data_IF_039922775693
#
_entry.id   IF_039922775693
#
_cell.length_a   1.000
_cell.length_b   1.000
_cell.length_c   1.000
_cell.angle_alpha   90.00
_cell.angle_beta   90.00
_cell.angle_gamma   90.00
#
_symmetry.space_group_name_H-M   'P 1'
#
loop_
_entity.id
_entity.type
_entity.pdbx_description
1 polymer ?
#
# COMPACT_ATOMS: atom_id res chain seq x y z
N UNK A 1 36.74 -12.05 -38.37
CA UNK A 1 36.96 -11.85 -36.51
C UNK A 1 35.55 -11.43 -36.35
N UNK A 2 34.46 -11.94 -35.76
CA UNK A 2 33.26 -11.34 -35.37
C UNK A 2 33.28 -10.91 -33.77
N UNK A 3 32.95 -9.53 -33.69
CA UNK A 3 32.68 -9.10 -32.49
C UNK A 3 31.11 -9.14 -31.78
N UNK A 4 31.58 -9.82 -30.56
CA UNK A 4 30.29 -9.71 -29.57
C UNK A 4 29.11 -8.81 -29.70
N UNK A 5 28.27 -8.43 -29.69
CA UNK A 5 27.00 -7.72 -29.34
C UNK A 5 27.10 -7.24 -27.94
N UNK A 6 27.35 -6.90 -27.03
CA UNK A 6 27.27 -7.01 -25.66
C UNK A 6 26.01 -6.34 -25.32
N UNK A 7 24.93 -6.23 -25.31
CA UNK A 7 23.61 -5.79 -25.17
C UNK A 7 23.47 -5.99 -23.35
N UNK A 8 24.01 -5.54 -22.55
CA UNK A 8 24.05 -5.43 -21.04
C UNK A 8 24.04 -3.61 -20.64
N UNK A 9 22.90 -3.41 -21.12
CA UNK A 9 22.43 -1.81 -20.38
C UNK A 9 22.23 -2.57 -18.59
N UNK A 10 22.83 -2.74 -17.95
CA UNK A 10 22.75 -2.39 -16.71
C UNK A 10 22.52 -1.01 -15.93
N UNK A 11 21.39 -0.28 -16.44
CA UNK A 11 20.95 1.09 -16.20
C UNK A 11 20.55 0.96 -14.57
N UNK A 12 20.76 1.55 -13.49
CA UNK A 12 19.72 1.95 -12.64
C UNK A 12 18.30 1.77 -12.84
N UNK A 13 17.59 0.44 -12.41
CA UNK A 13 16.31 0.31 -12.51
C UNK A 13 15.78 1.34 -11.82
N UNK A 14 15.10 2.21 -13.13
CA UNK A 14 14.30 3.48 -12.23
C UNK A 14 13.33 3.06 -11.30
N UNK A 15 13.60 3.89 -9.80
CA UNK A 15 12.99 3.96 -9.08
C UNK A 15 11.32 4.84 -9.04
N UNK A 16 10.17 3.85 -9.46
CA UNK A 16 9.16 4.47 -9.82
C UNK A 16 8.61 5.83 -8.63
N UNK A 17 8.79 5.89 -7.78
CA UNK A 17 8.85 6.27 -6.46
C UNK A 17 9.55 7.54 -6.48
N UNK A 18 8.83 8.74 -6.62
CA UNK A 18 9.81 10.29 -6.20
C UNK A 18 10.01 10.28 -4.54
N UNK A 19 11.39 10.61 -4.47
CA UNK A 19 11.73 10.80 -3.48
C UNK A 19 10.76 11.74 -2.59
N UNK A 20 9.70 11.51 -2.50
CA UNK A 20 8.88 12.43 -1.42
C UNK A 20 9.38 11.96 -0.42
N UNK A 21 9.75 13.03 0.78
CA UNK A 21 9.89 12.46 1.88
C UNK A 21 8.71 11.65 2.84
N UNK A 22 9.03 10.62 3.41
CA UNK A 22 8.28 9.82 4.33
C UNK A 22 8.12 10.84 5.55
N UNK A 23 6.26 11.09 5.91
CA UNK A 23 5.76 11.19 7.01
C UNK A 23 6.12 10.89 8.07
N UNK A 24 6.97 11.36 9.53
CA UNK A 24 7.01 10.71 10.74
C UNK A 24 6.29 9.83 11.22
N UNK A 25 4.67 10.08 10.62
CA UNK A 25 3.78 9.22 11.24
C UNK A 25 2.72 8.77 10.62
N UNK A 26 2.14 7.90 10.23
CA UNK A 26 1.08 7.23 9.12
C UNK A 26 -0.54 7.49 10.22
N UNK A 27 -1.71 8.47 9.53
CA UNK A 27 -2.69 8.89 10.06
C UNK A 27 -3.69 8.16 9.51
N UNK A 28 -4.82 8.18 10.08
CA UNK A 28 -5.91 7.51 9.99
C UNK A 28 -6.89 7.79 10.67
N UNK A 29 -8.28 6.80 10.34
CA UNK A 29 -9.19 6.85 10.83
C UNK A 29 -9.96 5.40 11.97
N UNK A 30 -10.07 5.83 13.17
CA UNK A 30 -10.52 4.74 14.20
C UNK A 30 -12.41 4.63 14.12
N UNK A 31 -12.58 3.94 13.67
CA UNK A 31 -13.51 3.07 13.49
C UNK A 31 -14.35 1.87 14.42
N UNK A 32 -15.13 2.13 15.05
CA UNK A 32 -15.67 1.80 15.78
C UNK A 32 -16.83 0.79 15.36
N UNK A 33 -16.54 -0.98 15.76
CA UNK A 33 -17.08 -1.73 14.88
C UNK A 33 -17.40 -2.92 15.93
N UNK A 34 -18.90 -3.56 15.65
CA UNK A 34 -18.94 -4.57 16.04
C UNK A 34 -18.62 -6.05 15.58
N UNK A 35 -17.67 -6.64 16.67
CA UNK A 35 -16.55 -7.24 16.58
C UNK A 35 -17.59 -8.74 15.34
N UNK A 36 -18.58 -9.36 15.38
CA UNK A 36 -19.26 -9.72 13.63
C UNK A 36 -19.03 -9.14 12.67
N UNK A 37 -18.97 -7.65 12.81
CA UNK A 37 -18.47 -6.78 11.07
C UNK A 37 -17.02 -6.98 11.63
N UNK A 38 -16.31 -7.13 12.18
CA UNK A 38 -14.89 -7.08 12.14
C UNK A 38 -14.44 -8.47 11.26
N UNK A 39 -14.98 -9.57 11.85
CA UNK A 39 -14.71 -10.91 11.25
C UNK A 39 -15.37 -10.94 9.76
N UNK A 40 -16.60 -10.04 9.61
CA UNK A 40 -16.25 -9.90 8.29
C UNK A 40 -15.83 -9.45 7.13
N UNK A 41 -15.04 -8.39 7.50
CA UNK A 41 -13.92 -7.44 6.45
C UNK A 41 -12.86 -8.78 6.85
N UNK A 42 -12.35 -9.04 7.77
CA UNK A 42 -11.09 -9.93 8.30
C UNK A 42 -11.08 -11.13 6.73
N UNK A 43 -12.46 -11.77 6.65
CA UNK A 43 -12.87 -12.28 5.85
C UNK A 43 -12.47 -12.38 4.52
N UNK A 44 -12.26 -10.62 4.01
CA UNK A 44 -12.68 -10.03 2.84
C UNK A 44 -10.98 -10.18 2.33
N UNK A 45 -9.91 -10.14 3.47
CA UNK A 45 -8.95 -9.29 3.69
C UNK A 45 -7.86 -10.24 3.25
N UNK A 46 -7.60 -11.58 2.02
CA UNK A 46 -7.18 -12.73 2.28
C UNK A 46 -5.37 -12.47 1.97
N UNK A 47 -4.93 -11.33 1.78
CA UNK A 47 -3.22 -11.18 1.93
C UNK A 47 -3.08 -10.04 2.93
N UNK A 48 -4.09 -9.57 4.22
CA UNK A 48 -3.98 -9.40 5.01
C UNK A 48 -3.99 -9.78 6.53
N UNK A 49 -3.27 -9.41 7.58
CA UNK A 49 -3.29 -9.57 9.17
C UNK A 49 -4.08 -8.76 9.71
N UNK A 50 -4.57 -9.10 10.93
CA UNK A 50 -5.55 -7.67 11.21
C UNK A 50 -3.71 -8.14 12.52
N UNK A 51 -3.67 -7.13 12.73
CA UNK A 51 -2.73 -6.68 13.56
C UNK A 51 -3.29 -5.33 15.02
N UNK A 52 -2.84 -5.94 16.57
CA UNK A 52 -2.48 -4.58 17.42
C UNK A 52 -2.18 -3.89 17.58
N UNK A 53 -2.77 -2.40 17.27
CA UNK A 53 -1.43 -1.49 17.20
C UNK A 53 -2.16 -0.09 18.56
N UNK A 54 -0.95 0.40 18.59
CA UNK A 54 -1.10 1.27 19.52
C UNK A 54 -1.18 3.10 18.73
N UNK A 55 -2.48 3.81 18.73
CA UNK A 55 -2.45 4.78 18.04
C UNK A 55 -2.52 6.42 19.26
N UNK A 56 -2.44 7.86 18.95
CA UNK A 56 -2.74 8.53 19.60
C UNK A 56 -3.88 9.44 18.82
N UNK A 57 -4.49 9.86 18.78
CA UNK A 57 -6.07 10.63 18.97
C UNK A 57 -5.60 11.77 18.66
N UNK A 58 -5.97 12.83 17.49
CA UNK A 58 -5.74 13.89 17.72
C UNK A 58 -6.12 15.27 18.97
N UNK A 59 -7.08 14.53 19.99
CA UNK A 59 -7.92 15.08 20.96
C UNK A 59 -6.41 14.28 22.07
N UNK A 60 -6.01 13.47 21.95
CA UNK A 60 -4.13 13.78 22.85
C UNK A 60 -4.79 12.10 23.80
N UNK A 61 -5.75 11.76 23.05
CA UNK A 61 -5.96 9.93 23.51
C UNK A 61 -4.74 8.72 23.19
N UNK A 62 -4.61 7.60 24.23
CA UNK A 62 -4.11 6.57 23.38
C UNK A 62 -5.35 5.57 23.68
N UNK A 63 -5.29 5.00 21.84
CA UNK A 63 -6.32 3.98 22.21
C UNK A 63 -5.61 2.40 21.38
N UNK A 64 -6.01 1.58 21.97
CA UNK A 64 -5.22 0.18 21.32
C UNK A 64 -6.76 -0.41 20.34
N UNK A 65 -6.05 -0.56 18.73
CA UNK A 65 -6.71 -0.70 17.94
C UNK A 65 -6.13 -2.19 17.09
N UNK A 66 -7.17 -2.33 15.95
CA UNK A 66 -6.53 -3.34 15.01
C UNK A 66 -6.77 -2.65 14.08
N UNK A 67 -5.69 -3.21 13.10
CA UNK A 67 -5.41 -2.59 11.46
C UNK A 67 -5.02 -3.61 11.03
N UNK A 68 -5.17 -4.19 9.28
CA UNK A 68 -4.92 -4.38 8.42
C UNK A 68 -3.67 -4.56 7.81
N UNK A 69 -2.62 -5.02 7.58
CA UNK A 69 -1.52 -5.36 7.14
C UNK A 69 -0.86 -6.37 6.50
N UNK A 70 -0.26 -5.53 5.73
CA UNK A 70 0.26 -7.30 4.86
C UNK A 70 1.51 -8.12 5.45
N UNK A 71 1.50 -9.15 5.65
CA UNK A 71 2.30 -9.73 6.39
C UNK A 71 3.75 -10.17 5.32
N UNK A 72 5.05 -9.92 5.42
CA UNK A 72 6.19 -10.15 5.18
C UNK A 72 6.18 -10.91 3.84
N UNK A 73 5.22 -12.44 3.68
CA UNK A 73 5.54 -12.98 2.47
C UNK A 73 4.69 -12.50 1.85
N UNK A 74 3.76 -11.41 1.25
CA UNK A 74 3.14 -10.65 0.43
C UNK A 74 3.45 -9.38 0.50
N UNK A 75 4.35 -8.94 0.94
CA UNK A 75 5.00 -7.92 0.70
C UNK A 75 5.80 -7.78 -0.53
N UNK A 76 5.57 -6.54 -1.67
CA UNK A 76 5.86 -6.71 -3.12
C UNK A 76 7.49 -6.58 -3.00
N UNK A 77 8.57 -7.63 -3.61
CA UNK A 77 9.57 -6.84 -3.25
C UNK A 77 9.78 -5.62 -4.02
N UNK A 78 9.14 -4.74 -4.86
CA UNK A 78 9.31 -3.35 -5.60
C UNK A 78 8.66 -2.36 -5.34
N UNK A 79 8.59 -1.40 -4.82
CA UNK A 79 7.81 -0.43 -4.57
C UNK A 79 6.64 -0.25 -5.93
N UNK A 80 5.73 -0.62 -5.76
CA UNK A 80 4.24 -0.06 -7.28
C UNK A 80 3.63 0.95 -6.85
N UNK A 81 3.62 1.99 -8.36
CA UNK A 81 2.74 2.55 -7.61
C UNK A 81 1.16 2.78 -7.56
N UNK A 82 0.83 3.54 -6.44
CA UNK A 82 -0.99 3.45 -6.63
C UNK A 82 -1.58 3.61 -7.88
N UNK A 83 -2.68 3.54 -8.46
CA UNK A 83 -3.18 3.92 -9.21
C UNK A 83 -4.12 5.37 -8.64
N UNK A 84 -4.46 6.12 -9.64
CA UNK A 84 -5.15 7.46 -9.37
C UNK A 84 -6.44 7.33 -9.13
N UNK A 85 -6.68 6.46 -9.44
CA UNK A 85 -8.48 6.28 -8.50
C UNK A 85 -7.96 6.09 -7.06
N UNK A 86 -7.36 5.38 -6.45
CA UNK A 86 -6.73 4.28 -5.57
C UNK A 86 -6.54 5.47 -4.54
N UNK A 87 -5.24 6.10 -5.03
CA UNK A 87 -4.71 7.55 -4.23
C UNK A 87 -5.84 8.57 -3.98
N UNK A 88 -6.79 8.76 -5.45
CA UNK A 88 -7.55 9.99 -5.17
C UNK A 88 -9.01 9.61 -4.17
N UNK A 89 -9.19 8.26 -3.86
CA UNK A 89 -9.89 8.03 -2.66
C UNK A 89 -9.27 8.22 -1.47
N UNK A 90 -8.20 7.57 -1.25
CA UNK A 90 -7.40 7.81 0.03
C UNK A 90 -7.49 9.56 0.42
N UNK A 91 -6.95 10.13 -0.09
CA UNK A 91 -6.85 11.81 -0.60
C UNK A 91 -8.07 12.38 0.12
N UNK A 92 -8.68 12.10 -0.48
CA UNK A 92 -10.02 12.76 -0.83
C UNK A 92 -10.82 12.10 1.09
N UNK A 93 -10.90 11.01 1.27
CA UNK A 93 -11.15 10.33 2.50
C UNK A 93 -10.90 10.97 3.29
N UNK A 94 -9.48 11.07 3.39
CA UNK A 94 -8.36 11.69 4.59
C UNK A 94 -8.39 13.53 4.56
N UNK A 95 -9.49 14.42 3.87
CA UNK A 95 -9.88 15.57 3.96
C UNK A 95 -10.68 15.75 4.49
N UNK A 96 -12.21 14.99 3.68
CA UNK A 96 -13.44 15.21 4.54
C UNK A 96 -13.50 14.34 5.81
N UNK A 97 -12.73 13.38 6.27
CA UNK A 97 -12.75 13.16 7.76
C UNK A 97 -11.47 14.16 8.70
N UNK A 98 -11.03 15.39 7.91
CA UNK A 98 -10.30 16.51 8.84
C UNK A 98 -8.78 15.28 9.17
N UNK A 99 -8.67 14.71 8.93
CA UNK A 99 -6.95 14.70 9.11
C UNK A 99 -6.11 15.05 9.13
N UNK A 100 -4.72 15.84 9.43
CA UNK A 100 -3.74 16.55 9.69
C UNK A 100 -3.44 16.79 8.43
N UNK A 101 -3.15 18.86 8.49
CA UNK A 101 -3.66 19.12 7.24
C UNK A 101 -2.35 18.56 6.36
N UNK A 102 -0.96 18.75 7.25
CA UNK A 102 0.52 18.35 6.51
C UNK A 102 0.62 16.69 5.86
N UNK A 103 -0.32 16.28 6.90
CA UNK A 103 -0.81 14.74 6.39
C UNK A 103 -1.54 14.81 4.95
N UNK A 104 -2.40 15.29 4.39
CA UNK A 104 -3.68 15.62 3.23
C UNK A 104 -2.23 16.43 2.28
N UNK A 105 -1.49 17.04 2.67
CA UNK A 105 -0.40 17.61 1.88
C UNK A 105 0.52 16.55 1.06
N UNK A 106 0.54 16.16 2.10
CA UNK A 106 2.04 14.88 1.59
C UNK A 106 1.26 13.67 0.68
N UNK A 107 -0.57 13.23 1.11
CA UNK A 107 -0.90 12.54 0.32
C UNK A 107 -1.34 12.93 -1.45
N UNK A 108 -1.49 14.21 -1.39
CA UNK A 108 -1.30 14.92 -3.12
C UNK A 108 -0.38 14.97 -3.65
N UNK A 109 1.07 14.31 -2.86
CA UNK A 109 2.49 14.25 -3.55
C UNK A 109 2.51 12.98 -3.92
N UNK A 110 2.00 11.77 -3.42
CA UNK A 110 2.03 10.42 -3.95
C UNK A 110 1.68 10.50 -5.33
N UNK A 111 2.95 9.70 -6.84
CA UNK A 111 2.85 9.70 -7.81
C UNK A 111 1.61 8.46 -8.27
N UNK A 112 1.27 8.63 -9.08
CA UNK A 112 0.13 7.32 -9.29
C UNK A 112 0.22 6.85 -10.88
N UNK A 113 -0.20 6.07 -11.48
CA UNK A 113 -0.11 5.73 -12.79
C UNK A 113 -1.64 5.21 -13.24
N UNK A 114 -1.74 5.47 -14.38
CA UNK A 114 -3.77 5.38 -15.16
C UNK A 114 -3.32 3.94 -15.08
N UNK A 115 -5.03 3.68 -14.29
CA UNK A 115 -5.59 1.97 -14.34
C UNK A 115 -5.08 1.21 -15.45
N UNK A 116 -5.48 1.83 -16.37
CA UNK A 116 -4.86 0.84 -17.88
C UNK A 116 -3.00 1.10 -18.05
N UNK A 117 -2.55 1.67 -17.17
CA UNK A 117 -0.74 1.76 -17.48
C UNK A 117 -0.10 0.42 -16.22
N UNK A 118 -0.89 -0.16 -16.09
CA UNK A 118 -0.55 -0.91 -14.94
C UNK A 118 -0.05 -1.96 -15.74
N UNK A 119 1.46 -2.57 -15.42
CA UNK A 119 2.08 -3.26 -16.23
C UNK A 119 2.06 -4.56 -15.54
N UNK A 120 2.17 -5.91 -16.49
CA UNK A 120 2.30 -7.10 -15.64
C UNK A 120 2.61 -7.32 -14.51
N UNK A 121 3.85 -7.12 -14.18
CA UNK A 121 3.98 -6.44 -12.61
C UNK A 121 3.39 -6.21 -11.04
N UNK A 122 2.01 -5.99 -11.34
CA UNK A 122 1.02 -5.41 -10.46
C UNK A 122 0.23 -6.73 -10.46
N UNK A 123 -0.05 -7.88 -11.44
CA UNK A 123 -0.45 -9.01 -10.96
C UNK A 123 -0.18 -10.45 -11.32
N UNK A 124 1.41 -10.35 -11.47
CA UNK A 124 2.48 -11.37 -11.30
C UNK A 124 2.15 -11.48 -9.66
N UNK A 125 2.26 -10.83 -8.93
CA UNK A 125 2.52 -11.27 -7.01
C UNK A 125 1.17 -12.33 -6.74
N UNK A 126 -0.33 -12.48 -7.40
CA UNK A 126 -1.12 -12.67 -6.94
C UNK A 126 -0.72 -14.41 -7.59
N UNK A 127 -0.11 -14.56 -8.95
CA UNK A 127 0.17 -16.11 -9.76
C UNK A 127 0.82 -17.01 -9.02
N UNK A 128 1.93 -16.36 -8.56
CA UNK A 128 3.35 -17.42 -7.97
C UNK A 128 2.60 -18.08 -6.79
N UNK A 129 1.50 -17.91 -5.78
CA UNK A 129 0.82 -18.63 -4.65
C UNK A 129 0.17 -19.19 -4.75
N UNK A 130 -0.22 -20.03 -5.73
CA UNK A 130 -1.15 -20.86 -6.28
C UNK A 130 -1.34 -22.24 -7.16
N UNK A 131 0.52 -22.06 -7.11
CA UNK A 131 0.97 -23.41 -7.59
C UNK A 131 2.06 -24.15 -6.92
N UNK A 132 1.48 -24.88 -6.28
CA UNK A 132 2.46 -25.87 -5.02
C UNK A 132 1.79 -26.69 -3.97
N UNK A 133 0.45 -27.37 -4.25
CA UNK A 133 -0.21 -28.47 -3.29
C UNK A 133 -1.15 -29.31 -3.87
N UNK A 134 -0.37 -30.38 -4.29
CA UNK A 134 -1.34 -31.40 -5.03
C UNK A 134 -0.04 -32.69 -5.09
N UNK A 135 -0.61 -33.52 -4.27
CA UNK A 135 0.09 -35.01 -3.61
C UNK A 135 0.86 -35.09 -3.26
#
# INVERSE_FOLDING_TARGET
>A
QSAPNNNNSNGPIPTLSPKIPQPNSVHGILLKLHMSDFGKLAAMEHQYIPREITVSSYDGRTISALAFITPPQYQIARTVLPSTRYIGLITRGAREMKLDESYCDWLEQIPSVEDKARGDEYYTIVSSSSSGGLL
#
